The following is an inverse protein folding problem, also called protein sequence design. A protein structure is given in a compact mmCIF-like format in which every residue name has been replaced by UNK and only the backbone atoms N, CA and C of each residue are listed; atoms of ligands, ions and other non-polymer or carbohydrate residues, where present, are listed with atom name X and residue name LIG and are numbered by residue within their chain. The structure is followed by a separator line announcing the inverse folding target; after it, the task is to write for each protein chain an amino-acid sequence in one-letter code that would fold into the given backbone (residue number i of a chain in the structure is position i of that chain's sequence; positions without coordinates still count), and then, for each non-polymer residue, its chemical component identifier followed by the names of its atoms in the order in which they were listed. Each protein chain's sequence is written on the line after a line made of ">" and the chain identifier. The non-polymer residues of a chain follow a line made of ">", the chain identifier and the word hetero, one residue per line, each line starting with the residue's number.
data_IF_923427212608
#
_entry.id   IF_923427212608
#
_cell.length_a   1.000
_cell.length_b   1.000
_cell.length_c   1.000
_cell.angle_alpha   90.00
_cell.angle_beta   90.00
_cell.angle_gamma   90.00
#
_symmetry.space_group_name_H-M   'P 1'
#
loop_
_entity.id
_entity.type
_entity.pdbx_description
1 polymer ?
#
# COMPACT_ATOMS: atom_id res chain seq x y z
N UNK A 1 -34.94 37.50 7.49
CA UNK A 1 -34.97 35.81 7.78
C UNK A 1 -33.56 36.06 8.75
N UNK A 2 -33.92 36.19 10.16
CA UNK A 2 -33.36 36.08 11.16
C UNK A 2 -32.88 34.97 11.73
N UNK A 3 -31.66 33.56 11.58
CA UNK A 3 -31.68 32.58 11.93
C UNK A 3 -31.91 32.38 13.47
N UNK A 4 -32.87 31.47 13.78
CA UNK A 4 -33.70 31.33 14.92
C UNK A 4 -32.56 31.03 15.90
N UNK A 5 -31.18 30.77 15.48
CA UNK A 5 -30.30 29.81 16.19
C UNK A 5 -28.90 31.34 16.53
N UNK A 6 -28.78 32.26 16.29
CA UNK A 6 -28.23 33.48 16.45
C UNK A 6 -28.32 33.78 18.19
N UNK A 7 -26.93 32.79 18.50
CA UNK A 7 -26.86 33.32 19.68
C UNK A 7 -25.85 34.13 19.95
N UNK A 8 -26.21 35.39 21.08
CA UNK A 8 -25.60 36.52 20.91
C UNK A 8 -23.71 35.72 20.97
N UNK A 9 -22.77 36.70 20.59
CA UNK A 9 -21.43 36.81 20.85
C UNK A 9 -20.77 36.47 22.23
N UNK A 10 -21.85 37.17 23.16
CA UNK A 10 -21.50 37.02 24.70
C UNK A 10 -21.90 35.67 25.42
N UNK A 11 -22.66 35.24 24.79
CA UNK A 11 -23.30 33.87 25.35
C UNK A 11 -22.46 32.39 24.52
N UNK A 12 -21.83 32.63 23.30
CA UNK A 12 -21.00 31.91 22.39
C UNK A 12 -19.77 31.65 23.13
N UNK A 13 -19.15 32.78 23.41
CA UNK A 13 -17.90 32.99 23.42
C UNK A 13 -17.53 33.02 25.11
N UNK A 14 -18.54 32.89 25.68
CA UNK A 14 -18.92 33.02 27.46
C UNK A 14 -17.04 32.14 28.42
N UNK A 15 -17.36 30.39 27.46
CA UNK A 15 -16.42 29.63 28.36
C UNK A 15 -15.35 30.16 27.66
N UNK A 16 -15.30 30.29 26.34
CA UNK A 16 -13.70 30.55 25.45
C UNK A 16 -12.92 31.69 26.54
N UNK A 17 -13.84 33.01 26.94
CA UNK A 17 -13.40 34.00 27.09
C UNK A 17 -12.57 33.26 28.37
N UNK A 18 -12.72 32.73 29.49
CA UNK A 18 -12.13 31.54 30.18
C UNK A 18 -10.93 31.11 30.11
N UNK A 19 -10.24 30.89 28.65
CA UNK A 19 -8.84 30.51 28.21
C UNK A 19 -8.28 30.50 27.21
N UNK A 20 -8.80 30.93 26.79
CA UNK A 20 -8.46 32.22 25.39
C UNK A 20 -7.16 33.45 26.32
N UNK A 21 -6.52 33.86 25.31
CA UNK A 21 -5.71 34.28 26.11
C UNK A 21 -5.60 35.86 24.59
N UNK A 22 -5.98 37.28 25.02
CA UNK A 22 -5.95 38.62 24.22
C UNK A 22 -5.61 39.29 25.20
N UNK A 23 -4.29 40.40 24.73
CA UNK A 23 -3.83 41.27 25.42
C UNK A 23 -3.73 42.24 26.16
N UNK A 24 -4.85 42.65 25.98
CA UNK A 24 -5.57 43.82 26.21
C UNK A 24 -6.71 43.39 27.30
N UNK A 25 -7.66 42.31 27.36
CA UNK A 25 -8.92 42.31 27.60
C UNK A 25 -9.02 40.98 28.62
N UNK A 26 -7.86 39.87 28.07
CA UNK A 26 -8.02 38.22 28.59
C UNK A 26 -6.27 37.76 28.79
N UNK A 27 -5.62 39.01 29.80
CA UNK A 27 -4.68 38.87 30.04
C UNK A 27 -4.52 37.66 30.87
N UNK A 28 -5.16 37.26 31.07
CA UNK A 28 -5.43 35.77 32.09
C UNK A 28 -5.37 34.06 31.71
N UNK A 29 -5.49 34.38 30.26
CA UNK A 29 -5.79 33.12 29.38
C UNK A 29 -4.80 31.72 29.75
N UNK A 30 -5.29 30.46 30.04
CA UNK A 30 -4.32 29.66 30.20
C UNK A 30 -3.82 28.75 28.99
N UNK A 31 -4.36 28.66 27.99
CA UNK A 31 -3.94 28.42 26.74
C UNK A 31 -3.74 29.28 25.57
N UNK A 32 -2.55 29.57 25.57
CA UNK A 32 -1.50 30.57 24.23
C UNK A 32 -2.15 30.64 22.98
N UNK A 33 -2.46 31.71 22.64
CA UNK A 33 -2.69 31.94 21.22
C UNK A 33 -3.42 31.48 20.51
N UNK A 34 -4.76 31.38 21.06
CA UNK A 34 -6.18 30.11 19.88
C UNK A 34 -6.82 31.74 19.33
N UNK A 35 -6.42 32.77 19.44
CA UNK A 35 -7.55 34.08 18.65
C UNK A 35 -6.47 34.83 17.94
N UNK A 36 -6.95 35.19 16.25
CA UNK A 36 -6.36 35.96 15.67
C UNK A 36 -7.77 36.90 15.17
N UNK A 37 -7.24 38.25 15.33
CA UNK A 37 -8.20 39.09 14.75
C UNK A 37 -7.89 39.51 13.43
N UNK A 38 -9.32 39.62 12.74
CA UNK A 38 -9.64 39.91 11.12
C UNK A 38 -10.51 40.72 10.76
N UNK A 39 -10.19 41.23 9.93
CA UNK A 39 -9.36 41.33 8.74
C UNK A 39 -8.01 42.11 8.83
N UNK A 40 -6.96 41.61 8.42
CA UNK A 40 -5.80 41.92 8.54
C UNK A 40 -5.46 42.58 7.52
N UNK A 41 -4.81 43.58 7.44
CA UNK A 41 -3.94 44.45 6.04
C UNK A 41 -3.67 43.65 4.73
N UNK A 42 -4.24 43.57 3.49
CA UNK A 42 -3.64 43.37 2.52
C UNK A 42 -2.15 42.93 2.44
N UNK A 43 -1.43 41.97 2.41
CA UNK A 43 -0.05 41.33 1.95
C UNK A 43 0.80 42.13 2.73
N UNK A 44 0.70 42.18 3.95
CA UNK A 44 1.35 42.55 5.52
C UNK A 44 0.60 41.75 6.49
N UNK A 45 1.38 41.06 7.40
CA UNK A 45 1.59 40.41 8.37
C UNK A 45 0.28 41.13 9.62
N UNK A 46 -0.36 40.97 10.58
CA UNK A 46 -1.23 41.13 11.13
C UNK A 46 -0.69 41.91 12.18
N UNK A 47 -1.02 43.10 12.73
CA UNK A 47 -0.68 43.69 13.79
C UNK A 47 -0.48 43.16 15.11
N UNK A 48 -1.06 42.15 15.56
CA UNK A 48 -1.36 41.36 16.35
C UNK A 48 0.34 40.34 16.99
N UNK A 49 0.68 40.33 15.75
CA UNK A 49 1.50 38.97 15.17
C UNK A 49 2.64 39.29 15.99
N UNK A 50 3.10 39.12 17.23
CA UNK A 50 4.01 39.45 18.04
C UNK A 50 5.78 38.73 17.42
N UNK A 51 5.80 37.32 16.69
CA UNK A 51 6.84 36.86 16.31
C UNK A 51 6.71 36.36 14.76
N UNK A 52 7.40 37.52 13.77
CA UNK A 52 6.93 37.48 12.65
C UNK A 52 7.90 36.43 12.30
N UNK A 53 8.79 36.10 12.85
CA UNK A 53 9.90 34.75 12.47
C UNK A 53 9.49 33.18 12.56
N UNK A 54 8.20 33.19 13.35
CA UNK A 54 7.07 32.04 13.30
C UNK A 54 5.81 31.73 12.48
N UNK A 55 5.85 32.49 11.55
CA UNK A 55 4.94 32.66 10.44
C UNK A 55 5.61 31.86 9.09
N UNK A 56 4.70 31.56 8.68
CA UNK A 56 5.03 30.87 7.36
C UNK A 56 5.23 31.82 6.30
N UNK A 57 6.32 31.55 5.85
CA UNK A 57 6.72 32.59 4.79
C UNK A 57 5.21 32.94 3.66
N UNK A 58 5.02 34.08 3.32
CA UNK A 58 3.91 34.43 2.03
C UNK A 58 2.59 34.40 2.89
N UNK A 59 2.39 34.45 4.48
CA UNK A 59 0.96 34.41 4.82
C UNK A 59 0.80 35.34 5.88
N UNK A 60 -0.17 35.64 6.09
CA UNK A 60 -0.28 36.81 7.45
C UNK A 60 -0.44 36.63 8.73
N UNK A 61 -0.14 35.43 9.12
CA UNK A 61 -0.39 34.61 10.45
C UNK A 61 -0.09 33.11 10.36
N UNK A 62 0.47 33.08 12.04
CA UNK A 62 0.04 31.13 11.79
C UNK A 62 -0.28 30.78 12.91
N UNK A 63 -1.63 30.20 12.92
CA UNK A 63 -1.83 29.79 14.57
C UNK A 63 -1.04 28.19 14.86
N UNK A 64 -0.37 28.19 15.74
CA UNK A 64 0.77 27.16 16.60
C UNK A 64 -0.61 26.61 17.11
N UNK A 65 -0.56 25.38 16.78
CA UNK A 65 -1.52 24.07 17.54
C UNK A 65 -0.44 23.30 18.29
N UNK A 66 -0.36 23.03 20.09
CA UNK A 66 0.54 22.44 20.71
C UNK A 66 -0.13 21.77 21.47
N UNK A 67 -0.06 20.61 22.12
CA UNK A 67 -1.04 19.78 22.65
C UNK A 67 -0.17 18.96 23.15
N UNK A 68 0.30 18.48 24.15
CA UNK A 68 1.14 18.16 24.83
C UNK A 68 0.76 16.91 25.33
N UNK A 69 -0.28 16.71 25.52
CA UNK A 69 -0.90 15.41 26.51
C UNK A 69 -1.74 14.47 25.91
N UNK A 70 -2.92 14.98 24.48
CA UNK A 70 -3.45 13.53 23.97
C UNK A 70 -3.94 14.56 22.17
N UNK A 71 -4.28 13.23 21.64
CA UNK A 71 -4.45 13.90 20.54
C UNK A 71 -6.07 14.44 20.30
N UNK A 72 -6.25 15.76 20.41
CA UNK A 72 -7.19 16.20 20.01
C UNK A 72 -8.29 17.01 18.30
N UNK A 73 -9.61 17.02 18.68
CA UNK A 73 -10.06 17.33 17.07
C UNK A 73 -9.96 18.91 17.28
N UNK A 74 -9.44 19.90 16.29
CA UNK A 74 -9.27 21.23 16.28
C UNK A 74 -10.16 22.03 14.88
N UNK A 75 -10.80 22.45 15.66
CA UNK A 75 -11.32 23.20 14.72
C UNK A 75 -11.67 24.76 14.59
N UNK A 76 -11.11 25.49 13.51
CA UNK A 76 -10.96 26.91 12.93
C UNK A 76 -12.90 27.56 12.66
N UNK A 77 -12.76 28.72 13.47
CA UNK A 77 -14.54 29.16 13.60
C UNK A 77 -13.84 30.51 13.33
N UNK A 78 -14.73 31.07 11.68
CA UNK A 78 -15.03 32.28 12.06
C UNK A 78 -15.68 33.18 12.41
N UNK A 79 -15.63 33.98 13.18
CA UNK A 79 -17.08 34.85 13.58
C UNK A 79 -16.89 36.05 13.37
N UNK A 80 -18.25 36.70 13.63
CA UNK A 80 -18.40 38.00 13.66
C UNK A 80 -18.53 38.74 14.64
N UNK A 81 -17.48 38.74 15.08
CA UNK A 81 -17.62 39.04 16.85
C UNK A 81 -16.60 40.04 17.06
N UNK A 82 -16.70 41.31 18.02
CA UNK A 82 -15.53 42.25 18.15
C UNK A 82 -15.54 41.91 19.94
N UNK A 83 -14.39 42.50 20.45
CA UNK A 83 -14.52 43.08 21.59
C UNK A 83 -14.12 44.62 21.88
N UNK A 84 -15.15 45.09 22.51
CA UNK A 84 -14.88 46.53 22.75
C UNK A 84 -14.20 46.83 24.18
N UNK A 85 -14.17 48.12 23.87
CA UNK A 85 -13.15 48.64 25.17
C UNK A 85 -13.80 48.43 26.35
N UNK A 86 -14.52 48.01 26.79
CA UNK A 86 -14.95 47.49 28.12
C UNK A 86 -15.18 46.01 28.49
N UNK A 87 -14.50 45.44 27.68
CA UNK A 87 -14.06 43.78 27.97
C UNK A 87 -15.63 42.81 27.30
N UNK A 88 -16.29 43.11 26.28
CA UNK A 88 -17.50 42.59 26.36
C UNK A 88 -17.75 42.45 25.17
N UNK A 89 -18.37 40.94 24.38
CA UNK A 89 -18.41 40.50 23.08
C UNK A 89 -19.32 41.35 22.44
N UNK A 90 -19.30 41.89 21.47
CA UNK A 90 -20.53 42.36 20.57
C UNK A 90 -20.47 41.94 19.03
N UNK A 91 -21.12 41.99 18.94
CA UNK A 91 -21.80 41.65 16.54
C UNK A 91 -21.24 42.62 16.09
N UNK A 92 -20.31 42.39 15.12
CA UNK A 92 -19.36 43.14 14.41
C UNK A 92 -20.78 44.20 13.77
N UNK A 93 -20.75 45.58 13.35
CA UNK A 93 -21.86 46.35 13.15
C UNK A 93 -20.97 46.31 11.68
N UNK A 94 -19.92 45.94 10.76
CA UNK A 94 -19.51 46.68 10.12
C UNK A 94 -19.65 45.18 9.15
N UNK A 95 -20.00 45.17 7.41
CA UNK A 95 -19.69 44.38 6.59
C UNK A 95 -18.23 44.30 6.09
N UNK A 96 -17.98 42.73 6.20
CA UNK A 96 -16.14 43.04 5.49
C UNK A 96 -16.28 41.87 4.75
N UNK A 97 -16.11 41.90 3.53
CA UNK A 97 -15.86 40.86 2.47
C UNK A 97 -14.29 40.34 2.59
N UNK A 98 -14.29 39.14 3.43
CA UNK A 98 -12.59 38.34 3.41
C UNK A 98 -12.28 37.55 2.29
N UNK A 99 -11.51 37.50 1.70
CA UNK A 99 -10.31 36.25 1.31
C UNK A 99 -9.76 35.76 2.17
N UNK A 100 -10.19 34.25 1.94
CA UNK A 100 -9.13 33.52 3.41
C UNK A 100 -8.51 32.54 2.30
N UNK A 101 -7.40 31.92 2.80
CA UNK A 101 -6.37 30.96 2.31
C UNK A 101 -6.19 30.21 3.84
N UNK A 102 -6.18 28.59 3.60
CA UNK A 102 -5.97 28.21 4.98
C UNK A 102 -5.02 27.20 4.59
N UNK A 103 -3.70 27.29 4.91
CA UNK A 103 -3.00 26.41 4.95
C UNK A 103 -2.14 25.48 5.85
N UNK A 104 -2.82 24.05 5.96
CA UNK A 104 -1.97 23.24 7.53
C UNK A 104 -0.88 22.98 6.97
N UNK A 105 -0.21 23.08 8.15
CA UNK A 105 1.41 22.36 7.65
C UNK A 105 1.73 21.76 8.97
N UNK A 106 2.92 20.43 8.67
CA UNK A 106 3.60 19.91 9.58
C UNK A 106 4.64 20.64 10.29
N UNK A 107 5.49 20.30 11.13
CA UNK A 107 6.52 20.84 11.56
C UNK A 107 7.93 20.46 11.45
N UNK A 108 9.11 21.38 10.91
CA UNK A 108 10.43 21.12 11.23
C UNK A 108 10.92 21.02 9.48
N UNK A 109 10.73 20.94 8.47
CA UNK A 109 11.51 21.10 7.52
C UNK A 109 10.52 21.49 6.10
N UNK A 110 11.23 22.07 5.07
CA UNK A 110 10.84 22.41 3.76
C UNK A 110 9.62 21.41 3.27
N UNK A 111 10.45 20.43 3.32
CA UNK A 111 9.61 19.01 2.37
C UNK A 111 8.35 18.26 3.46
N UNK A 112 9.09 18.61 4.73
CA UNK A 112 8.16 18.03 5.77
C UNK A 112 6.70 18.52 5.87
N UNK A 113 6.94 19.99 5.51
CA UNK A 113 5.94 20.84 6.23
C UNK A 113 4.52 19.82 5.40
N UNK A 114 4.38 19.12 4.10
CA UNK A 114 3.55 18.44 3.43
C UNK A 114 2.80 17.51 4.01
N UNK A 115 3.62 16.68 4.89
CA UNK A 115 3.16 15.47 5.24
C UNK A 115 3.11 14.88 7.02
N UNK A 116 2.14 14.49 7.16
CA UNK A 116 2.04 13.75 8.66
C UNK A 116 2.75 13.53 9.17
N UNK A 117 2.96 13.49 10.62
CA UNK A 117 4.49 12.98 11.25
C UNK A 117 4.10 12.04 11.11
N UNK A 118 3.41 10.86 11.08
CA UNK A 118 3.76 9.13 10.21
C UNK A 118 3.79 8.92 9.42
N UNK A 119 3.94 10.24 7.92
CA UNK A 119 4.29 10.13 7.11
C UNK A 119 5.71 10.25 6.44
N UNK A 120 5.97 11.32 7.60
CA UNK A 120 7.63 11.89 7.51
C UNK A 120 8.49 10.27 7.58
N UNK A 121 9.07 10.67 7.02
CA UNK A 121 10.35 9.30 7.19
C UNK A 121 10.35 8.00 6.35
N UNK A 122 8.61 8.13 5.63
CA UNK A 122 8.64 6.49 5.16
C UNK A 122 9.30 6.59 3.81
N UNK A 123 9.59 7.83 3.62
CA UNK A 123 10.82 7.45 1.59
C UNK A 123 11.98 7.05 2.31
N UNK A 124 12.58 7.38 3.56
CA UNK A 124 13.75 6.32 3.74
C UNK A 124 13.21 4.88 3.54
N UNK A 125 12.70 4.31 4.61
CA UNK A 125 12.12 3.32 4.28
C UNK A 125 11.89 2.63 2.97
N UNK A 126 11.09 3.65 1.94
CA UNK A 126 11.60 2.52 0.26
C UNK A 126 12.20 3.38 -0.24
N UNK A 127 13.27 3.90 -0.02
CA UNK A 127 14.55 3.94 -0.25
C UNK A 127 15.56 2.59 0.02
N UNK A 128 15.72 1.90 1.34
CA UNK A 128 15.74 1.05 1.35
C UNK A 128 15.58 -0.09 0.93
N UNK A 129 14.06 -0.38 0.99
CA UNK A 129 13.03 -1.51 0.45
C UNK A 129 13.35 -1.52 -1.69
N UNK A 130 13.90 -0.49 -2.42
CA UNK A 130 13.83 0.22 -3.46
C UNK A 130 15.57 -0.78 -3.85
N UNK A 131 16.44 -0.61 -2.74
CA UNK A 131 17.77 -1.07 -2.66
C UNK A 131 17.82 -2.16 -2.46
N UNK A 132 17.15 -2.79 -1.87
CA UNK A 132 17.25 -4.69 -1.62
C UNK A 132 16.42 -5.29 -2.71
N UNK A 133 15.56 -4.94 -3.29
CA UNK A 133 14.41 -5.39 -4.18
C UNK A 133 15.17 -5.27 -5.39
N UNK A 134 16.46 -4.21 -5.79
CA UNK A 134 17.21 -3.97 -6.86
C UNK A 134 18.18 -5.01 -7.25
N UNK A 135 18.72 -5.46 -5.69
CA UNK A 135 19.80 -6.38 -5.54
C UNK A 135 18.85 -7.95 -6.14
N UNK A 136 17.75 -8.07 -5.31
CA UNK A 136 16.83 -9.30 -5.44
C UNK A 136 17.01 -9.24 -7.23
N UNK A 137 16.22 -7.98 -7.84
CA UNK A 137 15.71 -8.19 -9.27
C UNK A 137 17.16 -8.60 -10.28
N UNK A 138 18.63 -8.09 -10.11
CA UNK A 138 19.49 -8.25 -10.67
C UNK A 138 19.83 -10.11 -9.90
N UNK A 139 19.97 -10.67 -9.25
CA UNK A 139 19.85 -11.96 -8.84
C UNK A 139 19.26 -12.66 -9.74
N UNK A 140 17.66 -12.71 -9.79
CA UNK A 140 16.85 -13.23 -10.37
C UNK A 140 17.10 -13.17 -12.18
N UNK A 141 17.37 -11.76 -12.58
CA UNK A 141 17.61 -11.73 -13.74
C UNK A 141 19.13 -12.59 -14.28
N UNK A 142 20.15 -12.99 -13.56
CA UNK A 142 21.55 -13.65 -13.51
C UNK A 142 21.31 -14.93 -13.20
N UNK A 143 20.33 -15.24 -12.70
CA UNK A 143 19.49 -16.83 -12.53
C UNK A 143 18.73 -17.44 -14.10
N UNK A 144 17.96 -16.73 -14.25
CA UNK A 144 17.55 -16.62 -15.74
C UNK A 144 18.38 -16.80 -16.97
N UNK A 145 19.00 -15.30 -17.02
CA UNK A 145 20.32 -15.90 -17.91
C UNK A 145 21.50 -17.08 -17.80
N UNK A 146 21.74 -17.45 -16.78
CA UNK A 146 22.29 -18.91 -16.72
C UNK A 146 21.60 -20.00 -17.04
N UNK A 147 20.47 -19.91 -17.22
CA UNK A 147 19.09 -20.76 -17.90
C UNK A 147 18.88 -20.80 -19.00
N UNK A 148 20.18 -20.55 -20.03
CA UNK A 148 20.07 -20.20 -21.44
C UNK A 148 19.53 -21.63 -22.54
N UNK A 149 18.94 -22.71 -21.76
CA UNK A 149 18.21 -23.48 -22.36
C UNK A 149 16.52 -24.00 -21.89
N UNK A 150 16.15 -23.73 -21.07
CA UNK A 150 14.34 -24.06 -21.18
C UNK A 150 13.45 -22.98 -21.68
N UNK A 151 12.60 -23.13 -22.80
CA UNK A 151 11.84 -22.35 -23.14
C UNK A 151 11.14 -22.63 -21.80
N UNK A 152 10.81 -21.66 -21.05
CA UNK A 152 9.97 -20.97 -20.07
C UNK A 152 8.61 -21.62 -20.19
N UNK A 153 7.96 -22.84 -20.04
CA UNK A 153 6.42 -23.68 -19.72
C UNK A 153 5.78 -21.78 -19.90
N UNK A 154 4.83 -21.68 -20.63
CA UNK A 154 3.84 -20.62 -20.85
C UNK A 154 2.92 -20.33 -19.49
N UNK A 155 3.38 -21.39 -18.85
CA UNK A 155 2.33 -21.24 -17.69
C UNK A 155 3.33 -20.80 -16.65
N UNK A 156 4.81 -20.74 -16.75
CA UNK A 156 5.88 -20.20 -15.82
C UNK A 156 5.58 -18.58 -15.62
N UNK A 157 5.04 -18.11 -17.49
CA UNK A 157 5.34 -16.62 -17.94
C UNK A 157 3.23 -16.04 -17.09
N UNK A 158 2.87 -17.03 -16.86
CA UNK A 158 1.44 -16.44 -15.86
C UNK A 158 2.18 -15.91 -14.81
N UNK A 159 3.07 -16.58 -14.22
CA UNK A 159 3.37 -16.39 -12.40
C UNK A 159 3.80 -15.47 -12.51
N UNK A 160 4.62 -15.24 -13.23
CA UNK A 160 5.80 -14.00 -13.42
C UNK A 160 4.98 -12.68 -13.19
N UNK A 161 3.94 -12.89 -14.72
CA UNK A 161 2.82 -11.73 -14.71
C UNK A 161 1.62 -11.43 -13.53
N UNK A 162 1.18 -12.46 -12.97
CA UNK A 162 0.31 -12.12 -12.08
C UNK A 162 1.05 -11.85 -10.29
N UNK A 163 2.20 -12.52 -10.40
CA UNK A 163 2.16 -12.46 -8.61
C UNK A 163 3.42 -10.52 -8.61
N UNK A 164 3.37 -9.88 -9.51
CA UNK A 164 3.54 -8.52 -9.21
C UNK A 164 2.15 -7.40 -9.45
N UNK A 165 1.63 -7.72 -9.86
CA UNK A 165 0.01 -7.58 -10.16
C UNK A 165 -1.00 -7.28 -9.23
N UNK A 166 -1.27 -8.37 -8.21
CA UNK A 166 -1.60 -8.50 -7.58
C UNK A 166 -1.02 -7.95 -5.95
N UNK A 167 -0.16 -7.81 -5.66
CA UNK A 167 0.34 -7.39 -4.39
C UNK A 167 0.53 -6.12 -3.87
N UNK A 168 0.49 -5.02 -5.01
CA UNK A 168 0.84 -3.90 -4.53
C UNK A 168 -0.76 -2.86 -4.48
N UNK A 169 -2.17 -3.94 -4.48
CA UNK A 169 -3.48 -3.13 -4.18
C UNK A 169 -3.75 -3.92 -2.94
N UNK A 170 -2.98 -4.39 -2.21
CA UNK A 170 -3.69 -5.10 -0.43
C UNK A 170 -3.09 -4.01 0.21
N UNK A 171 -2.11 -2.75 0.21
CA UNK A 171 -1.21 -2.56 1.11
C UNK A 171 -2.30 -1.19 1.41
N UNK A 172 -3.38 -0.80 0.51
CA UNK A 172 -4.05 0.61 0.74
C UNK A 172 -5.21 0.69 0.55
N UNK A 173 -6.14 -0.54 1.38
CA UNK A 173 -7.11 -0.91 1.06
C UNK A 173 -8.01 -0.28 2.97
N UNK A 174 -8.74 0.74 3.38
CA UNK A 174 -8.89 1.09 4.86
C UNK A 174 -8.68 -0.07 5.90
N UNK A 175 -8.73 0.60 6.42
CA UNK A 175 -8.75 -0.52 8.34
C UNK A 175 -10.69 -0.65 8.62
N UNK A 176 -11.24 -0.54 7.75
CA UNK A 176 -12.53 -0.91 7.62
C UNK A 176 -13.66 -2.02 7.13
N UNK A 177 -12.83 -3.44 7.54
CA UNK A 177 -13.75 -4.54 7.53
C UNK A 177 -12.36 -5.42 8.13
N UNK A 178 -12.04 -5.44 9.47
CA UNK A 178 -10.99 -6.18 9.54
C UNK A 178 -11.03 -7.72 10.22
N UNK A 179 -12.34 -8.41 10.41
CA UNK A 179 -12.76 -9.26 10.73
C UNK A 179 -12.32 -10.57 9.21
N UNK A 180 -13.47 -9.61 8.22
CA UNK A 180 -13.18 -10.77 7.10
C UNK A 180 -12.46 -10.98 6.00
N UNK A 181 -11.40 -9.87 5.97
CA UNK A 181 -10.14 -10.40 5.57
C UNK A 181 -9.37 -11.33 6.19
N UNK A 182 -9.21 -10.81 7.45
CA UNK A 182 -8.08 -11.92 8.00
C UNK A 182 -8.65 -13.40 8.21
N UNK A 183 -10.29 -13.87 8.30
CA UNK A 183 -10.69 -15.21 8.18
C UNK A 183 -10.32 -15.48 6.70
N UNK A 184 -10.57 -15.06 5.69
CA UNK A 184 -10.65 -14.92 3.98
C UNK A 184 -9.38 -15.48 4.02
N UNK A 185 -7.85 -15.16 4.71
CA UNK A 185 -6.58 -15.07 4.43
C UNK A 185 -6.56 -16.82 5.26
N UNK A 186 -7.07 -17.61 6.26
CA UNK A 186 -7.05 -18.32 7.50
C UNK A 186 -7.67 -19.22 6.27
N UNK A 187 -8.80 -19.02 5.71
CA UNK A 187 -9.47 -20.08 4.88
C UNK A 187 -8.58 -20.44 3.73
N UNK A 188 -7.88 -19.39 3.00
CA UNK A 188 -6.92 -19.83 1.79
C UNK A 188 -5.43 -20.40 2.71
N UNK A 189 -5.25 -19.91 3.69
CA UNK A 189 -3.82 -20.50 4.02
C UNK A 189 -3.94 -21.92 4.86
N UNK A 190 -5.51 -22.00 5.52
CA UNK A 190 -5.86 -23.58 5.15
C UNK A 190 -6.26 -24.51 3.75
N UNK A 191 -6.63 -24.20 3.33
CA UNK A 191 -6.86 -24.71 1.98
C UNK A 191 -5.22 -25.07 1.42
N UNK A 192 -4.50 -24.01 1.15
CA UNK A 192 -3.27 -24.29 0.50
C UNK A 192 -1.97 -25.17 1.25
N UNK A 193 -2.16 -25.44 2.69
CA UNK A 193 -1.62 -26.33 3.13
C UNK A 193 -2.10 -27.73 3.17
N UNK A 194 -3.22 -27.68 3.38
CA UNK A 194 -4.06 -29.41 2.53
C UNK A 194 -3.62 -29.72 1.34
N UNK A 195 -3.53 -28.56 -0.26
CA UNK A 195 -3.45 -28.85 -1.15
C UNK A 195 -2.12 -29.12 -1.16
N UNK A 196 -1.26 -28.82 -0.44
CA UNK A 196 0.67 -28.67 -0.17
C UNK A 196 1.02 -30.23 -0.01
N UNK A 197 -0.06 -30.47 0.64
CA UNK A 197 0.28 -31.63 1.82
C UNK A 197 -0.45 -33.23 1.01
N UNK A 198 -1.53 -32.80 0.36
CA UNK A 198 -1.77 -33.94 -0.60
C UNK A 198 -0.71 -33.82 -1.69
N UNK A 199 -0.16 -33.28 -2.34
CA UNK A 199 0.85 -32.92 -3.11
C UNK A 199 1.90 -33.87 -2.76
N UNK A 200 2.87 -33.42 -1.42
CA UNK A 200 3.74 -34.08 -0.95
C UNK A 200 3.50 -35.67 -1.08
N UNK A 201 2.36 -36.40 -0.40
CA UNK A 201 2.15 -37.35 -1.00
C UNK A 201 1.67 -38.10 -2.02
N UNK A 202 1.64 -37.84 -2.95
CA UNK A 202 1.57 -38.08 -3.95
C UNK A 202 2.70 -38.48 -5.13
N UNK A 203 3.88 -37.02 -4.85
CA UNK A 203 5.06 -37.42 -5.84
C UNK A 203 5.94 -38.43 -4.91
N UNK A 204 6.24 -39.38 -5.62
CA UNK A 204 6.72 -40.66 -5.49
C UNK A 204 8.76 -40.09 -5.40
N UNK A 205 8.95 -39.07 -5.63
CA UNK A 205 10.41 -38.72 -6.09
C UNK A 205 11.06 -38.09 -4.58
N UNK A 206 12.29 -38.73 -3.87
CA UNK A 206 12.37 -38.22 -2.66
C UNK A 206 12.56 -36.46 -2.66
N UNK A 207 13.55 -36.02 -3.76
CA UNK A 207 14.06 -34.69 -4.04
C UNK A 207 13.21 -33.82 -4.21
N UNK A 208 12.00 -33.85 -5.14
CA UNK A 208 10.95 -33.21 -5.25
C UNK A 208 10.23 -32.84 -4.04
N UNK A 209 9.94 -33.90 -3.16
CA UNK A 209 9.30 -33.79 -1.94
C UNK A 209 10.18 -32.93 -1.21
N UNK A 210 11.86 -32.68 -1.04
CA UNK A 210 12.14 -31.89 -0.25
C UNK A 210 11.95 -30.36 -1.02
N UNK A 211 12.19 -29.80 -2.45
CA UNK A 211 11.68 -28.75 -3.11
C UNK A 211 10.64 -28.56 -2.93
N UNK A 212 9.34 -29.03 -2.58
CA UNK A 212 7.73 -29.08 -1.94
C UNK A 212 7.81 -28.51 -0.78
N UNK A 213 8.54 -29.03 0.06
CA UNK A 213 8.33 -28.53 1.02
C UNK A 213 8.94 -26.96 1.61
N UNK A 214 9.92 -27.11 0.76
CA UNK A 214 11.11 -25.26 0.87
C UNK A 214 10.11 -24.64 0.63
N UNK A 215 9.19 -24.70 -1.27
CA UNK A 215 8.48 -24.25 -1.49
C UNK A 215 6.99 -23.69 -1.30
N UNK A 216 6.49 -24.64 -0.08
CA UNK A 216 5.49 -24.70 0.68
C UNK A 216 5.72 -23.70 2.22
N UNK A 217 6.98 -23.89 2.61
CA UNK A 217 7.46 -22.78 3.82
C UNK A 217 7.63 -21.73 3.58
N UNK A 218 8.44 -21.24 2.24
CA UNK A 218 8.26 -20.13 1.90
C UNK A 218 7.22 -19.36 1.58
N UNK A 219 6.49 -19.78 1.10
CA UNK A 219 5.24 -19.42 0.78
C UNK A 219 4.12 -19.00 1.81
N UNK A 220 4.44 -20.36 2.92
CA UNK A 220 3.11 -20.00 4.62
C UNK A 220 3.61 -18.45 5.26
N UNK A 221 5.03 -18.11 4.57
CA UNK A 221 5.32 -16.94 5.38
C UNK A 221 4.34 -15.87 5.08
N UNK A 222 3.72 -16.06 3.91
CA UNK A 222 2.89 -14.68 3.76
C UNK A 222 1.13 -15.26 4.25
N UNK A 223 0.84 -16.06 4.75
CA UNK A 223 -0.37 -16.18 5.42
C UNK A 223 -0.02 -15.61 6.91
N UNK A 224 1.43 -16.20 7.68
CA UNK A 224 1.45 -16.32 9.13
C UNK A 224 2.11 -14.92 9.91
N UNK A 225 2.66 -13.84 8.55
CA UNK A 225 3.25 -12.81 9.24
C UNK A 225 1.68 -11.55 9.42
N UNK A 226 1.12 -12.13 8.36
CA UNK A 226 -0.13 -11.01 8.37
C UNK A 226 -0.52 -11.26 9.63
N UNK A 227 -1.12 -12.32 10.26
CA UNK A 227 -1.75 -12.95 11.51
C UNK A 227 -0.82 -12.35 12.45
N UNK A 228 0.47 -12.51 12.71
CA UNK A 228 1.20 -11.92 13.80
C UNK A 228 1.45 -9.91 13.34
N UNK A 229 1.09 -9.38 12.42
CA UNK A 229 1.29 -8.23 12.20
C UNK A 229 0.10 -7.78 12.68
N UNK A 230 -1.25 -7.88 12.66
CA UNK A 230 -2.41 -7.52 13.00
C UNK A 230 -2.38 -7.38 15.02
N UNK A 231 -1.91 -8.57 15.44
CA UNK A 231 -1.68 -8.66 16.66
C UNK A 231 -0.58 -7.69 17.36
N UNK A 232 0.87 -8.07 16.28
CA UNK A 232 1.52 -6.59 17.19
C UNK A 232 1.13 -5.12 16.52
N UNK A 233 0.26 -4.58 15.97
CA UNK A 233 -0.05 -3.47 15.38
C UNK A 233 -0.89 -3.30 16.48
N UNK A 234 -1.72 -3.85 17.09
CA UNK A 234 -2.59 -3.44 18.17
C UNK A 234 -2.23 -2.98 19.37
N UNK A 235 -0.66 -3.56 19.58
CA UNK A 235 -0.14 -3.09 20.58
C UNK A 235 1.30 -1.78 19.93
N UNK A 236 0.75 -1.44 19.38
CA UNK A 236 1.75 -0.22 18.83
C UNK A 236 0.71 1.14 18.27
N UNK A 237 1.16 1.97 19.50
CA UNK A 237 0.75 3.56 19.00
C UNK A 237 0.42 3.65 17.59
N UNK A 238 -0.68 4.73 17.56
CA UNK A 238 -1.03 4.80 15.90
C UNK A 238 0.52 5.88 15.08
N UNK A 239 0.96 6.84 15.83
CA UNK A 239 2.39 7.59 15.94
C UNK A 239 3.41 6.69 14.82
N UNK A 240 3.63 5.51 15.67
CA UNK A 240 4.52 4.41 14.81
C UNK A 240 3.56 3.59 13.89
N UNK A 241 3.03 2.80 13.91
CA UNK A 241 1.74 1.79 13.64
C UNK A 241 2.32 1.86 11.92
N UNK A 242 2.11 2.97 11.14
CA UNK A 242 2.55 2.79 9.40
C UNK A 242 3.50 2.64 9.38
N UNK A 243 4.87 3.15 10.09
CA UNK A 243 5.83 2.73 10.08
C UNK A 243 6.41 1.61 10.44
N UNK A 244 6.04 1.28 11.28
CA UNK A 244 6.28 0.04 12.01
C UNK A 244 6.01 -1.19 11.10
N UNK A 245 4.25 -1.31 10.96
CA UNK A 245 3.76 -2.30 9.76
C UNK A 245 4.61 -2.38 8.43
N UNK A 246 4.86 -1.11 7.62
CA UNK A 246 5.56 -0.87 6.57
C UNK A 246 6.73 -1.83 6.67
N UNK A 247 7.71 -1.18 7.79
CA UNK A 247 8.91 -1.90 8.02
C UNK A 247 9.16 -3.56 7.89
N UNK A 248 7.88 -4.03 9.12
CA UNK A 248 7.56 -5.73 9.02
C UNK A 248 7.23 -6.15 7.48
N UNK A 249 6.42 -5.88 7.08
CA UNK A 249 6.00 -5.63 5.76
C UNK A 249 6.81 -6.14 4.50
N UNK A 250 7.88 -4.99 4.80
CA UNK A 250 8.29 -4.87 2.97
C UNK A 250 9.69 -6.21 3.41
N UNK A 251 10.03 -6.31 4.94
CA UNK A 251 11.30 -7.17 5.05
C UNK A 251 10.42 -8.42 4.87
N UNK A 252 9.49 -8.80 5.92
CA UNK A 252 8.91 -10.17 5.69
C UNK A 252 8.85 -10.64 4.00
N UNK A 253 8.12 -9.57 3.00
CA UNK A 253 8.57 -9.44 1.52
C UNK A 253 9.52 -10.41 0.86
N UNK A 254 10.45 -9.38 1.77
CA UNK A 254 11.87 -9.56 0.64
C UNK A 254 12.38 -11.01 1.16
N UNK A 255 11.93 -11.52 2.66
CA UNK A 255 12.79 -12.78 3.04
C UNK A 255 11.52 -14.17 2.30
N UNK A 256 10.61 -13.71 1.87
CA UNK A 256 9.86 -14.88 1.29
C UNK A 256 10.42 -14.64 -0.33
N UNK A 257 10.42 -13.81 -0.85
CA UNK A 257 11.17 -13.43 -2.50
C UNK A 257 12.47 -13.76 -2.42
N UNK A 258 13.12 -13.61 -1.63
CA UNK A 258 14.42 -13.96 -1.51
C UNK A 258 14.58 -15.50 -1.52
N UNK A 259 13.92 -16.52 -1.04
CA UNK A 259 14.14 -17.83 -0.53
C UNK A 259 13.26 -18.25 -1.35
N UNK A 260 12.20 -17.58 -2.43
CA UNK A 260 11.66 -18.43 -3.70
C UNK A 260 13.13 -17.83 -5.09
N UNK A 261 13.90 -17.32 -4.71
CA UNK A 261 14.77 -16.64 -6.12
C UNK A 261 15.70 -17.92 -5.69
N UNK A 262 16.55 -18.08 -4.20
CA UNK A 262 17.11 -19.02 -4.27
C UNK A 262 16.74 -20.20 -4.41
N UNK A 263 15.11 -21.20 -4.09
CA UNK A 263 14.72 -22.32 -4.24
C UNK A 263 14.59 -22.68 -5.96
N UNK A 264 14.56 -21.22 -6.69
CA UNK A 264 14.46 -21.49 -8.68
C UNK A 264 15.89 -21.19 -8.54
N UNK A 265 16.68 -20.96 -7.73
CA UNK A 265 18.24 -20.68 -8.53
C UNK A 265 18.59 -21.94 -9.15
N UNK A 266 19.31 -21.91 -10.77
CA UNK A 266 19.34 -23.05 -11.32
C UNK A 266 20.98 -23.77 -10.37
N UNK A 267 20.61 -24.62 -9.58
CA UNK A 267 21.81 -25.29 -9.53
C UNK A 267 21.93 -26.75 -9.88
N UNK A 268 22.53 -27.36 -9.65
CA UNK A 268 22.72 -29.14 -10.55
C UNK A 268 21.53 -30.11 -10.15
N UNK A 269 20.73 -30.04 -9.10
CA UNK A 269 19.59 -30.39 -8.61
C UNK A 269 18.58 -30.09 -9.42
N UNK A 270 18.49 -28.67 -8.77
CA UNK A 270 17.13 -27.89 -9.53
C UNK A 270 17.24 -28.14 -11.00
N UNK A 271 18.28 -28.23 -11.94
CA UNK A 271 18.27 -27.85 -13.45
C UNK A 271 17.53 -29.39 -13.97
N UNK A 272 17.99 -30.39 -13.49
CA UNK A 272 16.92 -31.95 -13.52
C UNK A 272 15.25 -31.89 -13.88
N UNK A 273 14.86 -31.04 -12.58
CA UNK A 273 13.25 -30.92 -12.66
C UNK A 273 12.53 -30.32 -13.47
N UNK A 274 13.08 -29.28 -14.17
CA UNK A 274 12.90 -28.60 -15.49
C UNK A 274 13.17 -29.20 -16.79
N UNK A 275 14.22 -29.81 -16.82
CA UNK A 275 14.61 -30.64 -18.07
C UNK A 275 13.77 -31.77 -18.22
N UNK A 276 13.26 -32.71 -17.23
CA UNK A 276 12.54 -34.06 -17.60
C UNK A 276 11.04 -33.43 -17.52
N UNK A 277 10.51 -32.78 -17.36
CA UNK A 277 9.48 -32.20 -17.57
C UNK A 277 9.02 -31.97 -18.97
N UNK A 278 10.04 -31.04 -19.66
CA UNK A 278 10.12 -30.62 -20.94
C UNK A 278 10.18 -32.07 -22.07
N UNK A 279 10.58 -33.02 -21.63
CA UNK A 279 11.47 -34.66 -22.19
C UNK A 279 10.11 -35.38 -22.22
N UNK A 280 9.37 -35.06 -21.25
CA UNK A 280 7.39 -35.96 -21.54
C UNK A 280 6.71 -35.28 -22.27
N UNK A 281 6.71 -33.83 -22.27
CA UNK A 281 5.83 -33.23 -23.28
C UNK A 281 6.25 -33.42 -24.15
N UNK A 282 7.35 -32.86 -24.68
CA UNK A 282 8.25 -33.32 -26.41
C UNK A 282 8.23 -35.31 -26.74
N UNK A 283 7.73 -35.75 -25.66
CA UNK A 283 7.37 -37.39 -26.00
C UNK A 283 5.97 -37.27 -26.77
N UNK A 284 4.76 -36.97 -25.42
CA UNK A 284 3.83 -36.57 -25.75
C UNK A 284 3.30 -35.62 -27.02
N UNK A 285 3.64 -34.60 -27.61
CA UNK A 285 3.66 -34.03 -28.82
C UNK A 285 3.84 -34.79 -29.92
N UNK A 286 5.42 -35.45 -29.95
CA UNK A 286 5.62 -36.11 -30.86
C UNK A 286 4.36 -37.58 -30.92
N UNK A 287 3.86 -38.27 -30.21
CA UNK A 287 3.36 -39.39 -30.21
C UNK A 287 1.82 -38.97 -30.42
N UNK A 288 1.54 -37.68 -29.98
CA UNK A 288 0.37 -37.35 -30.45
C UNK A 288 0.07 -37.19 -31.94
N UNK A 289 1.17 -36.39 -32.78
CA UNK A 289 1.31 -36.10 -34.39
C UNK A 289 1.59 -36.96 -34.64
N UNK A 290 2.19 -38.27 -34.63
CA UNK A 290 2.52 -39.25 -35.32
C UNK A 290 1.13 -40.20 -35.53
N UNK A 291 0.17 -40.48 -34.56
CA UNK A 291 -1.36 -41.05 -34.39
C UNK A 291 -2.42 -40.15 -35.29
N UNK A 292 -1.99 -38.70 -35.66
CA UNK A 292 -2.59 -37.97 -35.95
C UNK A 292 -2.18 -38.28 -37.99
N UNK A 293 -1.20 -38.46 -38.35
CA UNK A 293 -0.27 -38.73 -39.30
C UNK A 293 -0.87 -40.21 -39.73
N UNK A 294 -0.93 -41.04 -38.79
CA UNK A 294 -1.26 -42.44 -39.32
C UNK A 294 -2.98 -42.29 -39.80
N UNK A 295 -3.33 -41.53 -39.06
CA UNK A 295 -4.80 -41.61 -38.72
C UNK A 295 -5.53 -40.62 -40.36
N UNK A 296 -4.72 -39.63 -40.66
CA UNK A 296 -4.65 -38.80 -42.06
C UNK A 296 -4.39 -40.03 -42.93
N UNK A 297 -3.47 -40.83 -43.13
CA UNK A 297 -2.91 -41.57 -43.91
C UNK A 297 -4.25 -43.11 -44.18
N UNK A 298 -4.45 -43.20 -43.08
CA UNK A 298 -5.42 -44.01 -43.31
C UNK A 298 -6.92 -43.40 -44.26
N UNK A 299 -7.25 -42.38 -43.82
CA UNK A 299 -8.31 -41.52 -44.23
C UNK A 299 -8.15 -41.64 -45.85
N UNK A 300 -6.91 -41.32 -46.47
CA UNK A 300 -6.50 -41.27 -48.04
C UNK A 300 -6.39 -42.68 -48.30
N UNK A 301 -6.23 -43.43 -47.75
CA UNK A 301 -6.31 -44.97 -48.12
C UNK A 301 -7.97 -45.51 -49.08
N UNK A 302 -8.85 -45.01 -48.29
CA UNK A 302 -10.04 -45.64 -48.44
C UNK A 302 -11.01 -45.30 -49.63
N UNK A 303 -9.88 -44.17 -50.20
CA UNK A 303 -10.40 -43.36 -51.43
C UNK A 303 -9.58 -43.43 -52.92
N UNK A 304 -9.33 -44.80 -52.95
CA UNK A 304 -8.92 -45.29 -54.34
C UNK A 304 -9.23 -46.56 -54.59
N UNK A 305 -9.81 -47.18 -53.73
CA UNK A 305 -10.38 -48.47 -54.49
C UNK A 305 -11.67 -48.48 -55.08
N UNK A 306 -12.00 -47.41 -56.28
CA UNK A 306 -13.40 -48.08 -57.03
C UNK A 306 -13.06 -47.13 -58.71
N UNK A 307 -12.43 -47.48 -59.23
CA UNK A 307 -13.14 -47.47 -60.43
C UNK A 307 -12.31 -48.14 -61.72
N UNK A 308 -12.98 -48.88 -62.26
CA UNK A 308 -12.31 -50.03 -63.05
C UNK A 308 -11.86 -49.74 -64.77
N UNK A 309 -10.96 -50.63 -65.10
CA UNK A 309 -10.23 -51.09 -65.96
C UNK A 309 -11.00 -51.20 -67.25
N UNK A 310 -10.99 -50.49 -68.33
CA UNK A 310 -11.29 -51.40 -69.69
C UNK A 310 -10.50 -51.02 -71.02
N UNK A 311 -9.35 -51.76 -70.86
CA UNK A 311 -8.83 -52.16 -72.76
C UNK A 311 -9.30 -51.21 -73.56
N UNK A 312 -8.41 -50.81 -74.76
CA UNK A 312 -8.28 -51.81 -75.99
C UNK A 312 -7.62 -51.27 -76.92
N UNK A 313 -6.30 -51.56 -78.01
CA UNK A 313 -5.81 -51.15 -79.07
C UNK A 313 -5.08 -50.09 -79.46
N UNK A 314 -4.30 -49.96 -80.13
CA UNK A 314 -3.74 -51.23 -81.34
C UNK A 314 -2.11 -51.11 -81.02
#
# INVERSE_FOLDING_TARGET
>A
MESEYAASCGTMLKNFSQVAFEVKCLAGGRRSDMLRWAPCPKDKICEEEDKPKLIVPGYQFTFRIEEPVAPEYWYILLLSCTLNDKCNWTTSTRNYQIEYDIWLVNGNNAFSKQFSYEEQDIIHVYMFALFIYIALALGQLRATSLNRQSVLPRRQKLINTITPKSYLRTNTFDFLSNRGLVILRLVQGAWFFVEIKRTIKREPDDERIVFLVHFGAAYMVWFVYLLGLGVIAAFISEIWRLKIVLAISTFANFVAIACLVHLFWPTGSNRKFFVHDGNYHHHLERTSSTELEDFEKALICDDTDDDDVIDSKL
#
